data_IF_637721467173
#
_entry.id   IF_637721467173
#
_cell.length_a   1.000
_cell.length_b   1.000
_cell.length_c   1.000
_cell.angle_alpha   90.00
_cell.angle_beta   90.00
_cell.angle_gamma   90.00
#
_symmetry.space_group_name_H-M   'P 1'
#
loop_
_entity.id
_entity.type
_entity.pdbx_description
1 polymer ?
#
# COMPACT_ATOMS: atom_id res chain seq x y z
N UNK A 1 -35.22 -16.08 5.37
CA UNK A 1 -33.64 -15.59 5.41
C UNK A 1 -33.05 -16.11 4.17
N UNK A 2 -32.79 -15.28 3.06
CA UNK A 2 -32.56 -15.83 1.68
C UNK A 2 -31.17 -16.54 1.95
N UNK A 3 -30.75 -17.57 1.75
CA UNK A 3 -29.68 -18.41 2.11
C UNK A 3 -28.80 -17.84 1.20
N UNK A 4 -27.59 -16.89 1.88
CA UNK A 4 -26.79 -16.62 1.08
C UNK A 4 -25.67 -18.11 0.88
N UNK A 5 -25.94 -18.71 -0.36
CA UNK A 5 -24.82 -19.48 -0.55
C UNK A 5 -23.89 -19.17 -1.04
N UNK A 6 -22.55 -19.81 -0.51
CA UNK A 6 -20.78 -19.21 -0.67
C UNK A 6 -20.60 -21.16 -0.81
N UNK A 7 -20.28 -20.40 -2.25
CA UNK A 7 -19.38 -22.17 -2.52
C UNK A 7 -18.25 -22.64 -1.40
N UNK A 8 -17.91 -23.63 -1.26
CA UNK A 8 -17.33 -24.02 0.26
C UNK A 8 -16.01 -24.04 -0.42
N UNK A 9 -15.49 -24.61 -1.88
CA UNK A 9 -14.01 -24.04 -2.53
C UNK A 9 -13.56 -23.01 -1.92
N UNK A 10 -14.46 -21.35 -1.65
CA UNK A 10 -13.81 -20.64 -1.77
C UNK A 10 -13.46 -20.30 -0.56
N UNK A 11 -11.71 -19.80 -0.28
CA UNK A 11 -11.27 -19.14 0.63
C UNK A 11 -11.58 -18.06 1.34
N UNK A 12 -11.63 -17.48 2.21
CA UNK A 12 -11.43 -16.15 3.25
C UNK A 12 -10.48 -15.07 2.58
N UNK A 13 -10.95 -14.06 1.94
CA UNK A 13 -10.19 -13.35 1.02
C UNK A 13 -10.04 -12.44 2.81
N UNK A 14 -10.45 -11.78 3.89
CA UNK A 14 -9.86 -11.33 5.07
C UNK A 14 -9.54 -12.22 5.55
N UNK A 15 -8.14 -12.77 6.76
CA UNK A 15 -7.84 -13.42 7.72
C UNK A 15 -7.74 -12.89 9.11
N UNK A 16 -7.97 -13.58 10.02
CA UNK A 16 -8.26 -13.00 11.02
C UNK A 16 -9.70 -12.60 11.38
N UNK A 17 -10.18 -12.67 12.50
CA UNK A 17 -11.47 -12.34 12.74
C UNK A 17 -11.68 -10.72 13.40
N UNK A 18 -11.36 -10.11 12.11
CA UNK A 18 -11.47 -8.70 11.82
C UNK A 18 -12.88 -8.06 11.87
N UNK A 19 -12.92 -6.67 12.95
CA UNK A 19 -14.19 -5.77 12.63
C UNK A 19 -13.66 -4.83 12.23
N UNK A 20 -14.98 -3.94 11.18
CA UNK A 20 -14.99 -3.19 10.63
C UNK A 20 -14.28 -2.01 11.19
N UNK A 21 -13.75 -1.62 12.32
CA UNK A 21 -13.00 -1.20 13.23
C UNK A 21 -12.09 -0.94 13.19
N UNK A 22 -11.14 -2.65 13.40
CA UNK A 22 -9.66 -2.83 12.40
C UNK A 22 -9.39 -2.84 11.38
N UNK A 23 -10.00 -3.02 10.71
CA UNK A 23 -9.80 -2.95 9.28
C UNK A 23 -9.64 -1.61 8.58
N UNK A 24 -10.34 -0.70 9.82
CA UNK A 24 -9.82 0.96 9.53
C UNK A 24 -9.07 1.59 9.71
N UNK A 25 -8.51 0.69 10.97
CA UNK A 25 -6.96 1.52 11.92
C UNK A 25 -6.00 0.22 11.13
N UNK A 26 -5.92 -0.65 10.84
CA UNK A 26 -5.06 -1.02 10.14
C UNK A 26 -4.49 -0.89 8.71
N UNK A 27 -5.66 0.07 7.91
CA UNK A 27 -5.61 1.17 6.53
C UNK A 27 -5.11 2.72 6.90
N UNK A 28 -5.61 2.60 8.30
CA UNK A 28 -4.87 4.42 8.14
C UNK A 28 -3.33 4.23 9.11
N UNK A 29 -3.10 3.63 9.67
CA UNK A 29 -2.04 3.36 10.66
C UNK A 29 -0.47 4.38 9.64
N UNK A 30 -0.25 3.11 8.29
CA UNK A 30 0.60 3.93 7.57
C UNK A 30 0.93 4.88 7.12
N UNK A 31 -0.61 5.49 7.42
CA UNK A 31 -0.63 6.97 6.53
C UNK A 31 -0.39 8.36 7.44
N UNK A 32 -1.34 7.44 8.66
CA UNK A 32 -1.01 8.73 10.04
C UNK A 32 0.14 8.70 10.53
N UNK A 33 1.00 8.22 10.52
CA UNK A 33 2.62 8.05 10.63
C UNK A 33 3.56 9.00 9.97
N UNK A 34 4.59 9.08 10.25
CA UNK A 34 5.76 9.69 9.93
C UNK A 34 6.24 8.63 8.83
N UNK A 35 7.06 9.01 7.50
CA UNK A 35 7.91 8.18 6.74
C UNK A 35 8.97 7.91 7.59
N UNK A 36 9.30 6.48 7.47
CA UNK A 36 10.63 6.30 8.07
C UNK A 36 12.45 6.68 7.37
N UNK A 37 13.21 6.19 8.26
CA UNK A 37 14.63 6.70 7.18
C UNK A 37 14.72 5.79 6.00
N UNK A 38 13.81 4.12 6.17
CA UNK A 38 14.20 3.66 4.90
C UNK A 38 13.50 4.51 3.46
N UNK A 39 12.30 4.69 3.53
CA UNK A 39 11.32 5.36 3.13
C UNK A 39 12.06 6.45 2.47
N UNK A 40 12.54 7.24 2.88
CA UNK A 40 13.22 8.56 2.41
C UNK A 40 14.86 8.03 1.48
N UNK A 41 15.06 6.74 2.04
CA UNK A 41 16.39 6.21 1.23
C UNK A 41 15.88 6.60 -0.02
N UNK A 42 15.19 5.13 0.09
CA UNK A 42 14.41 4.59 -1.66
C UNK A 42 13.67 5.91 -2.22
N UNK A 43 13.18 6.86 -2.00
CA UNK A 43 12.68 8.38 -2.86
C UNK A 43 13.87 9.02 -3.10
N UNK A 44 14.74 9.26 -2.33
CA UNK A 44 15.70 10.17 -2.78
C UNK A 44 16.52 9.73 -3.76
N UNK A 45 16.87 8.11 -3.85
CA UNK A 45 17.57 7.10 -4.84
C UNK A 45 16.75 7.34 -6.31
N UNK A 46 15.21 7.12 -6.09
CA UNK A 46 14.19 7.41 -7.67
C UNK A 46 14.17 8.61 -7.78
N UNK A 47 14.29 9.85 -7.05
CA UNK A 47 14.14 11.47 -7.44
C UNK A 47 15.59 11.52 -8.09
N UNK A 48 16.75 10.88 -7.44
CA UNK A 48 17.91 11.19 -8.63
C UNK A 48 18.11 10.85 -9.66
N UNK A 49 17.28 9.61 -10.00
CA UNK A 49 17.34 9.01 -10.96
C UNK A 49 16.64 9.57 -12.09
N UNK A 50 15.63 9.96 -11.58
CA UNK A 50 14.28 10.22 -12.29
C UNK A 50 15.18 12.28 -12.71
N UNK A 51 15.64 12.72 -11.85
CA UNK A 51 16.27 14.18 -12.14
C UNK A 51 17.46 13.77 -13.09
N UNK A 52 18.35 12.82 -13.21
CA UNK A 52 19.05 12.56 -14.17
C UNK A 52 18.50 12.28 -15.52
N UNK A 53 17.58 11.04 -15.75
CA UNK A 53 16.47 10.73 -16.47
C UNK A 53 16.03 12.69 -17.37
N UNK A 54 15.43 13.02 -16.72
CA UNK A 54 14.99 14.23 -17.60
C UNK A 54 16.26 15.59 -18.08
N UNK A 55 17.35 14.99 -16.99
CA UNK A 55 18.49 16.15 -17.54
C UNK A 55 18.98 15.39 -19.21
N UNK A 56 18.94 14.52 -18.91
CA UNK A 56 19.62 13.69 -20.01
C UNK A 56 18.27 13.82 -21.28
N UNK A 57 16.88 14.06 -21.49
CA UNK A 57 16.48 14.20 -21.85
C UNK A 57 16.43 15.34 -22.49
N UNK A 58 16.51 16.44 -21.59
CA UNK A 58 16.43 18.26 -22.54
C UNK A 58 17.97 18.91 -22.84
N UNK A 59 19.25 17.89 -22.48
CA UNK A 59 20.38 17.85 -23.10
C UNK A 59 20.23 17.44 -25.10
N UNK A 60 19.49 16.23 -24.97
CA UNK A 60 19.26 15.93 -26.19
C UNK A 60 18.33 16.82 -27.48
#
# INVERSE_FOLDING_TARGET
MGSHYEAPIRKPLVIGEKSYHDISVDIARPIEGRANKQWWIVFSIALAMFLWGVGCIIYT
#
